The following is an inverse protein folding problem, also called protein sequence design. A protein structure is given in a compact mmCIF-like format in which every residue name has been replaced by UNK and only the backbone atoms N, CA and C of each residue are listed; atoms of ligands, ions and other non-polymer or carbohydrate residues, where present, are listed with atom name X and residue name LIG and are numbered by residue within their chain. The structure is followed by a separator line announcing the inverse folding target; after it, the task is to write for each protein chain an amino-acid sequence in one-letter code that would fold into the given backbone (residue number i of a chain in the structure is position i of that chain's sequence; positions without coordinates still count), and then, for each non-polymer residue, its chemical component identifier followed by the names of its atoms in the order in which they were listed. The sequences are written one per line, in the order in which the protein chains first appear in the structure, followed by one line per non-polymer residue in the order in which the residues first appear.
data_IF_474961325258
#
_entry.id   IF_474961325258
#
_cell.length_a   1.000
_cell.length_b   1.000
_cell.length_c   1.000
_cell.angle_alpha   90.00
_cell.angle_beta   90.00
_cell.angle_gamma   90.00
#
_symmetry.space_group_name_H-M   'P 1'
#
loop_
_entity.id
_entity.type
_entity.pdbx_description
1 polymer ?
#
# COMPACT_ATOMS: atom_id res chain seq x y z
N UNK A 1 -3.74 -36.09 -17.77
CA UNK A 1 -4.90 -36.58 -16.81
C UNK A 1 -4.07 -35.18 -16.07
N UNK A 2 -4.68 -34.08 -16.25
CA UNK A 2 -6.02 -33.57 -16.54
C UNK A 2 -7.31 -34.09 -15.66
N UNK A 3 -7.01 -33.13 -14.63
CA UNK A 3 -7.85 -32.85 -13.07
C UNK A 3 -7.64 -31.73 -12.63
N UNK A 4 -7.76 -30.39 -12.76
CA UNK A 4 -7.43 -29.40 -11.89
C UNK A 4 -8.45 -28.37 -12.31
N UNK A 5 -9.50 -28.53 -12.88
CA UNK A 5 -10.49 -27.64 -13.66
C UNK A 5 -11.20 -27.04 -12.91
N UNK A 6 -11.53 -27.47 -11.78
CA UNK A 6 -13.17 -27.37 -11.38
C UNK A 6 -13.14 -27.08 -9.37
N UNK A 7 -11.79 -27.47 -9.32
CA UNK A 7 -11.35 -27.44 -7.91
C UNK A 7 -10.80 -25.41 -7.18
N UNK A 8 -10.51 -25.24 -7.94
CA UNK A 8 -9.24 -23.68 -7.68
C UNK A 8 -10.22 -22.28 -7.94
N UNK A 9 -10.94 -22.41 -8.48
CA UNK A 9 -11.51 -21.37 -8.50
C UNK A 9 -12.09 -20.52 -7.02
N UNK A 10 -12.61 -20.98 -6.19
CA UNK A 10 -12.32 -20.37 -4.90
C UNK A 10 -11.36 -20.31 -4.01
N UNK A 11 -10.34 -20.95 -4.56
CA UNK A 11 -8.51 -20.56 -4.22
C UNK A 11 -8.49 -19.38 -4.33
N UNK A 12 -8.39 -18.91 -5.51
CA UNK A 12 -7.57 -18.05 -6.51
C UNK A 12 -8.21 -16.74 -5.84
N UNK A 13 -9.14 -16.78 -5.62
CA UNK A 13 -10.50 -15.35 -5.06
C UNK A 13 -10.02 -15.45 -3.34
N UNK A 14 -9.52 -16.37 -2.60
CA UNK A 14 -9.05 -16.25 -1.49
C UNK A 14 -7.66 -15.84 -1.39
N UNK A 15 -6.87 -15.67 -2.59
CA UNK A 15 -5.47 -15.41 -2.51
C UNK A 15 -6.03 -14.12 -2.56
N UNK A 16 -6.54 -13.39 -3.40
CA UNK A 16 -6.83 -11.90 -3.81
C UNK A 16 -7.82 -11.36 -2.34
N UNK A 17 -8.31 -11.87 -2.22
CA UNK A 17 -9.15 -11.69 -0.77
C UNK A 17 -8.15 -11.06 0.63
N UNK A 18 -7.22 -11.77 0.64
CA UNK A 18 -6.69 -12.33 1.44
C UNK A 18 -5.05 -11.00 1.42
N UNK A 19 -4.52 -11.03 0.25
CA UNK A 19 -3.60 -9.94 -0.11
C UNK A 19 -4.80 -8.71 -0.19
N UNK A 20 -5.75 -8.62 -0.34
CA UNK A 20 -6.33 -6.78 -0.16
C UNK A 20 -6.65 -6.39 0.44
N UNK A 21 -6.64 -7.65 1.85
CA UNK A 21 -6.47 -7.68 3.97
C UNK A 21 -5.72 -7.02 3.88
N UNK A 22 -4.29 -7.76 3.74
CA UNK A 22 -3.13 -7.49 3.97
C UNK A 22 -2.62 -5.89 3.41
N UNK A 23 -2.94 -5.64 2.35
CA UNK A 23 -2.61 -4.54 1.48
C UNK A 23 -3.77 -3.37 2.51
N UNK A 24 -4.73 -3.34 2.56
CA UNK A 24 -5.89 -2.54 3.62
C UNK A 24 -5.14 -2.29 4.81
N UNK A 25 -4.52 -3.54 5.70
CA UNK A 25 -3.42 -3.16 6.93
C UNK A 25 -2.71 -2.22 6.70
N UNK A 26 -2.07 -2.25 5.49
CA UNK A 26 -0.69 -2.02 5.35
C UNK A 26 -0.85 -0.16 4.93
N UNK A 27 -2.16 0.74 4.46
CA UNK A 27 -2.78 1.62 4.30
C UNK A 27 -2.76 1.96 5.76
N UNK A 28 -3.91 1.70 5.93
CA UNK A 28 -4.32 1.36 7.45
C UNK A 28 -3.26 2.25 8.64
N UNK A 29 -2.12 1.08 8.45
CA UNK A 29 -1.27 1.83 9.14
C UNK A 29 -0.26 3.13 9.00
N UNK A 30 -0.77 3.53 7.27
CA UNK A 30 -0.06 4.71 7.29
C UNK A 30 -0.66 6.01 7.63
N UNK A 31 -2.26 6.07 7.54
CA UNK A 31 -3.09 7.29 7.32
C UNK A 31 -3.30 7.11 9.26
N UNK A 32 -3.25 5.90 9.93
CA UNK A 32 -3.41 5.92 11.43
C UNK A 32 -2.57 7.31 12.34
N UNK A 33 -1.46 7.11 11.90
CA UNK A 33 -0.67 8.22 12.75
C UNK A 33 -1.41 10.02 12.60
N UNK A 34 -1.49 10.35 11.77
CA UNK A 34 -2.27 11.43 11.47
C UNK A 34 -3.66 11.19 12.88
N UNK A 35 -4.68 10.43 12.89
CA UNK A 35 -5.99 10.37 13.98
C UNK A 35 -5.31 10.18 15.27
N UNK A 36 -3.86 9.43 15.86
CA UNK A 36 -3.67 9.00 17.12
C UNK A 36 -2.29 10.14 17.36
N UNK A 37 -2.04 11.17 16.69
CA UNK A 37 -0.90 12.61 16.90
C UNK A 37 -1.33 13.35 17.94
N UNK A 38 -2.66 13.50 18.26
CA UNK A 38 -3.01 13.87 19.83
C UNK A 38 -2.61 13.27 21.16
N UNK A 39 -2.68 12.08 21.00
CA UNK A 39 -2.46 11.06 21.72
C UNK A 39 -1.23 10.43 22.02
N UNK A 40 -0.34 10.73 21.04
CA UNK A 40 1.06 11.21 21.06
C UNK A 40 1.78 11.76 21.62
N UNK A 41 1.40 13.67 21.37
CA UNK A 41 1.84 14.01 22.12
C UNK A 41 1.60 14.17 23.67
N UNK A 42 0.31 13.79 24.13
CA UNK A 42 -0.26 14.01 25.48
C UNK A 42 0.64 12.79 26.15
N UNK A 43 1.21 11.77 25.78
CA UNK A 43 1.76 10.46 26.55
C UNK A 43 3.00 10.05 26.24
N UNK A 44 3.23 10.57 24.69
CA UNK A 44 4.93 10.60 24.81
C UNK A 44 5.80 11.62 24.89
N UNK A 45 4.84 12.70 24.80
CA UNK A 45 5.62 14.60 24.75
C UNK A 45 6.36 14.57 24.05
N UNK A 46 5.76 13.90 22.69
CA UNK A 46 6.31 14.36 21.16
C UNK A 46 6.10 16.01 20.72
N UNK A 47 7.29 16.51 20.39
CA UNK A 47 7.18 17.51 19.50
C UNK A 47 6.54 17.26 18.30
N UNK A 48 5.97 18.46 17.12
CA UNK A 48 5.23 18.29 16.53
C UNK A 48 6.53 17.57 14.96
N UNK A 49 7.75 17.70 15.07
CA UNK A 49 9.24 17.92 14.38
C UNK A 49 9.03 16.18 14.97
N UNK A 50 9.07 15.99 16.03
CA UNK A 50 9.50 14.01 16.43
C UNK A 50 8.06 13.10 16.08
N UNK A 51 6.45 13.67 15.69
CA UNK A 51 5.55 13.35 15.32
C UNK A 51 5.94 12.70 13.98
N UNK A 52 6.57 14.19 13.12
CA UNK A 52 6.85 13.81 11.72
C UNK A 52 7.77 13.08 11.73
N UNK A 53 8.70 12.96 12.26
CA UNK A 53 10.24 11.72 12.13
C UNK A 53 9.38 10.28 12.35
N UNK A 54 8.40 10.13 13.21
CA UNK A 54 7.74 9.20 13.31
C UNK A 54 6.89 8.21 11.85
N UNK A 55 6.42 9.74 11.44
CA UNK A 55 5.45 8.93 10.39
C UNK A 55 6.79 8.86 9.11
N UNK A 56 7.75 9.54 9.01
CA UNK A 56 9.01 9.35 8.13
C UNK A 56 9.63 8.24 8.21
N UNK A 57 9.96 7.65 9.34
CA UNK A 57 10.92 6.58 9.92
C UNK A 57 10.14 5.32 8.75
N UNK A 58 8.80 5.45 9.20
CA UNK A 58 7.69 4.89 8.14
C UNK A 58 8.25 4.50 7.20
N UNK A 59 8.05 5.29 6.35
CA UNK A 59 8.21 5.57 4.78
C UNK A 59 9.66 5.31 4.55
N UNK A 60 10.70 5.44 5.23
CA UNK A 60 12.04 5.53 4.86
C UNK A 60 12.62 3.86 4.70
N UNK A 61 12.00 3.33 6.17
CA UNK A 61 12.31 2.15 6.40
C UNK A 61 11.30 1.36 4.74
N UNK A 62 9.84 1.51 4.58
CA UNK A 62 9.32 0.92 3.66
C UNK A 62 9.74 1.10 2.13
N UNK A 63 10.57 2.07 1.96
CA UNK A 63 11.06 2.37 0.46
C UNK A 63 12.93 1.83 0.60
N UNK A 64 13.67 1.53 1.59
CA UNK A 64 14.59 1.12 1.81
C UNK A 64 14.49 -0.31 1.67
N UNK A 65 13.47 -1.05 1.42
CA UNK A 65 13.23 -2.35 1.87
C UNK A 65 12.80 -2.75 0.30
N UNK A 66 11.99 -1.98 -0.30
CA UNK A 66 11.94 -2.14 -1.56
C UNK A 66 12.77 -2.45 -2.31
N UNK A 67 14.16 -1.99 -2.35
CA UNK A 67 15.07 -2.63 -3.45
C UNK A 67 15.73 -4.21 -3.15
N UNK A 68 15.81 -4.72 -1.84
CA UNK A 68 15.87 -5.82 -1.50
C UNK A 68 14.67 -6.54 -1.94
N UNK A 69 13.64 -6.38 -1.99
CA UNK A 69 11.89 -7.23 -2.07
C UNK A 69 11.79 -7.80 -2.65
N UNK A 70 12.42 -7.19 -4.45
CA UNK A 70 12.33 -7.80 -5.85
C UNK A 70 13.17 -9.48 -5.53
N UNK A 71 14.06 -9.30 -5.12
CA UNK A 71 14.93 -10.64 -5.12
C UNK A 71 14.21 -11.64 -3.96
N UNK A 72 13.91 -10.98 -3.05
CA UNK A 72 13.47 -11.98 -2.29
C UNK A 72 12.07 -12.33 -2.48
N UNK A 73 11.04 -11.56 -3.28
CA UNK A 73 9.97 -12.53 -3.38
C UNK A 73 10.57 -13.32 -4.60
N UNK A 74 11.38 -13.36 -5.99
CA UNK A 74 11.47 -14.11 -6.47
C UNK A 74 12.16 -15.33 -6.21
N UNK A 75 13.93 -15.48 -5.17
CA UNK A 75 14.08 -16.12 -4.03
C UNK A 75 13.21 -17.39 -3.51
N UNK A 76 12.58 -16.46 -2.48
CA UNK A 76 11.91 -17.25 -1.15
C UNK A 76 10.76 -17.36 -1.33
N UNK A 77 9.99 -16.77 -2.25
CA UNK A 77 8.86 -16.85 -2.91
C UNK A 77 7.87 -16.01 -2.43
N UNK A 78 7.11 -15.24 -2.90
CA UNK A 78 5.99 -14.16 -2.73
C UNK A 78 4.95 -14.58 -1.32
N UNK A 79 4.44 -15.96 -0.79
CA UNK A 79 3.73 -16.14 0.02
C UNK A 79 4.74 -16.41 1.24
N UNK A 80 6.20 -16.80 1.26
CA UNK A 80 6.83 -16.58 2.90
C UNK A 80 7.50 -15.57 3.05
N UNK A 81 7.46 -14.43 1.76
CA UNK A 81 8.22 -13.13 2.36
C UNK A 81 7.04 -12.27 2.50
N UNK A 82 6.20 -12.07 1.67
CA UNK A 82 4.74 -11.79 2.30
C UNK A 82 4.54 -11.20 4.22
N UNK A 83 4.37 -13.48 4.51
CA UNK A 83 3.98 -13.52 5.46
C UNK A 83 4.69 -13.30 6.58
N UNK A 84 5.92 -13.57 6.72
CA UNK A 84 7.19 -13.30 7.76
C UNK A 84 7.43 -11.33 7.45
N UNK A 85 7.45 -11.06 6.78
CA UNK A 85 7.71 -9.16 6.90
C UNK A 85 6.10 -8.62 7.37
N UNK A 86 4.85 -9.45 7.25
CA UNK A 86 3.26 -8.73 7.52
C UNK A 86 3.46 -9.49 9.45
N UNK A 87 4.39 -10.39 9.67
CA UNK A 87 4.46 -10.88 11.20
C UNK A 87 5.47 -9.69 11.93
N UNK A 88 7.16 -9.48 10.94
CA UNK A 88 7.68 -8.32 11.55
C UNK A 88 6.82 -6.91 11.95
N UNK A 89 5.69 -6.71 10.82
CA UNK A 89 5.42 -5.65 11.00
C UNK A 89 4.11 -5.52 12.41
N UNK A 90 3.30 -6.82 12.64
CA UNK A 90 2.49 -7.02 14.20
C UNK A 90 3.37 -6.86 14.77
N UNK A 91 4.33 -7.55 15.17
CA UNK A 91 5.59 -6.95 16.48
C UNK A 91 5.73 -5.49 16.45
N UNK A 92 6.27 -4.80 15.05
CA UNK A 92 6.43 -3.38 14.98
C UNK A 92 5.43 -2.80 16.02
N UNK A 93 3.56 -3.23 15.77
CA UNK A 93 2.40 -2.66 15.98
C UNK A 93 2.52 -2.94 17.19
N UNK A 94 2.83 -3.99 18.06
CA UNK A 94 2.65 -3.88 19.48
C UNK A 94 4.02 -3.25 20.21
N UNK A 95 5.62 -3.44 19.56
CA UNK A 95 5.74 -2.55 20.08
C UNK A 95 5.79 -0.87 20.04
N UNK A 96 5.42 -0.91 18.96
CA UNK A 96 4.53 1.00 19.22
C UNK A 96 3.94 0.78 20.27
N UNK A 97 2.39 0.19 20.54
CA UNK A 97 1.61 0.64 21.11
C UNK A 97 2.11 0.08 22.44
N UNK A 98 3.23 -0.27 23.03
CA UNK A 98 3.69 -0.57 24.56
C UNK A 98 4.74 0.13 24.49
N UNK A 99 5.23 1.61 23.46
CA UNK A 99 6.50 2.72 23.45
C UNK A 99 5.95 3.62 24.62
N UNK A 100 6.76 3.67 25.40
CA UNK A 100 6.76 4.99 26.60
C UNK A 100 7.07 5.76 26.25
N UNK A 101 8.95 6.26 25.65
CA UNK A 101 9.54 6.75 24.75
C UNK A 101 9.43 7.00 23.35
N UNK A 102 9.81 7.94 22.63
CA UNK A 102 9.91 8.37 21.31
C UNK A 102 11.18 7.27 20.89
N UNK A 103 11.83 6.17 21.16
CA UNK A 103 12.69 5.43 20.37
C UNK A 103 12.16 4.57 20.16
N UNK A 104 11.06 3.97 21.44
CA UNK A 104 10.80 2.51 20.85
C UNK A 104 9.32 2.79 20.59
N UNK A 105 8.32 4.11 20.28
CA UNK A 105 8.06 4.46 19.06
C UNK A 105 9.00 4.23 17.36
N UNK A 106 9.76 5.15 17.57
CA UNK A 106 10.32 4.54 16.38
C UNK A 106 11.03 3.57 15.92
N UNK A 107 11.07 2.69 16.56
CA UNK A 107 11.46 1.46 16.37
C UNK A 107 10.41 0.33 15.88
N UNK A 108 9.24 0.98 16.69
CA UNK A 108 8.10 -0.07 15.68
C UNK A 108 7.70 0.52 14.73
N UNK A 109 7.92 2.07 14.48
CA UNK A 109 7.47 2.46 12.97
C UNK A 109 8.45 1.89 12.14
N UNK A 110 9.82 1.81 12.34
CA UNK A 110 10.75 0.95 11.78
C UNK A 110 9.90 -0.35 10.90
N UNK A 111 9.87 -1.49 12.51
CA UNK A 111 9.58 -2.51 12.14
C UNK A 111 8.17 -2.59 10.82
N UNK A 112 7.24 -1.62 11.28
CA UNK A 112 5.81 -1.74 10.68
C UNK A 112 6.07 -1.03 9.10
N UNK A 113 7.15 -0.36 9.18
CA UNK A 113 7.42 -0.14 7.53
C UNK A 113 8.28 -0.97 6.76
N UNK A 114 9.38 -2.00 7.32
CA UNK A 114 9.48 -3.06 7.03
C UNK A 114 8.74 -4.19 6.72
N UNK A 115 7.47 -4.11 7.54
CA UNK A 115 6.77 -5.54 7.79
C UNK A 115 5.73 -4.62 6.79
N UNK A 116 5.51 -4.29 6.32
CA UNK A 116 4.18 -3.55 5.05
C UNK A 116 4.70 -3.64 3.71
N UNK A 117 6.00 -3.57 3.45
CA UNK A 117 6.68 -3.47 2.05
C UNK A 117 6.10 -4.64 1.37
N UNK A 118 5.92 -5.40 1.54
CA UNK A 118 5.59 -6.37 1.08
C UNK A 118 4.07 -6.78 0.07
N UNK A 119 3.90 -6.21 0.67
CA UNK A 119 1.37 -6.38 0.91
C UNK A 119 1.18 -6.12 -0.45
N UNK A 120 2.02 -5.03 -1.27
CA UNK A 120 1.62 -4.53 -2.65
C UNK A 120 2.33 -5.60 -3.48
N UNK A 121 3.53 -5.63 -3.42
CA UNK A 121 4.15 -6.33 -4.84
C UNK A 121 4.29 -7.44 -4.43
N UNK A 122 4.03 -8.11 -3.51
CA UNK A 122 4.06 -9.50 -3.19
C UNK A 122 2.51 -9.95 -3.91
N UNK A 123 1.69 -9.33 -3.53
CA UNK A 123 0.50 -9.90 -4.33
C UNK A 123 0.64 -9.15 -6.15
N UNK A 124 1.01 -8.57 -6.41
CA UNK A 124 1.34 -8.47 -8.26
C UNK A 124 2.22 -9.44 -8.85
N UNK A 125 3.06 -10.32 -7.87
CA UNK A 125 3.85 -11.44 -7.85
C UNK A 125 2.96 -12.37 -8.25
N UNK A 126 2.14 -12.37 -6.70
CA UNK A 126 1.27 -13.71 -6.93
C UNK A 126 -0.11 -13.68 -8.08
N UNK A 127 -0.57 -12.98 -8.08
CA UNK A 127 -1.48 -11.89 -9.35
C UNK A 127 -1.29 -13.29 -10.54
N UNK A 128 0.29 -13.03 -10.68
CA UNK A 128 1.28 -13.33 -12.34
C UNK A 128 0.66 -14.71 -12.36
N UNK A 129 1.28 -15.91 -11.12
CA UNK A 129 0.85 -16.82 -10.84
C UNK A 129 -0.78 -17.34 -10.62
N UNK A 130 -1.05 -17.08 -9.86
CA UNK A 130 -2.56 -17.49 -9.71
C UNK A 130 -4.22 -16.61 -10.81
N UNK A 131 -3.56 -15.76 -11.40
CA UNK A 131 -4.46 -15.08 -12.54
C UNK A 131 -4.01 -15.18 -13.41
N UNK A 132 -5.04 -14.93 -14.62
CA UNK A 132 -4.49 -14.65 -16.37
C UNK A 132 -3.76 -13.15 -15.91
N UNK A 133 -3.08 -13.23 -17.39
CA UNK A 133 -2.47 -12.07 -17.79
C UNK A 133 -3.87 -10.65 -18.11
N UNK A 134 -4.41 -11.13 -18.92
CA UNK A 134 -5.85 -10.62 -18.90
C UNK A 134 -6.72 -9.57 -17.99
N UNK A 135 -6.83 -10.71 -16.54
CA UNK A 135 -7.06 -10.42 -15.84
C UNK A 135 -5.88 -9.42 -15.07
N UNK A 136 -4.89 -9.29 -15.14
CA UNK A 136 -3.61 -8.85 -13.88
C UNK A 136 -3.75 -7.23 -13.76
N UNK A 137 -4.53 -6.28 -14.75
CA UNK A 137 -4.58 -5.23 -14.74
C UNK A 137 -5.82 -4.70 -14.10
N UNK A 138 -6.53 -5.36 -14.49
CA UNK A 138 -8.05 -5.48 -13.47
C UNK A 138 -7.98 -5.80 -12.17
N UNK A 139 -6.91 -7.22 -11.46
CA UNK A 139 -6.93 -7.02 -9.95
C UNK A 139 -6.21 -5.99 -9.72
N UNK A 140 -4.86 -5.36 -9.95
CA UNK A 140 -3.77 -4.56 -9.77
C UNK A 140 -4.62 -2.59 -9.66
N UNK A 141 -5.75 -2.97 -10.10
CA UNK A 141 -6.71 -1.64 -10.30
C UNK A 141 -7.20 -1.67 -9.00
N UNK A 142 -7.65 -2.70 -8.80
CA UNK A 142 -8.28 -3.45 -7.67
C UNK A 142 -8.34 -3.21 -6.40
N UNK A 143 -7.27 -3.92 -5.82
CA UNK A 143 -6.89 -3.92 -4.84
C UNK A 143 -5.92 -2.61 -4.32
N UNK A 144 -5.32 -2.10 -5.39
CA UNK A 144 -5.14 -0.57 -5.28
C UNK A 144 -6.47 0.43 -5.10
N UNK A 145 -7.62 0.28 -5.28
CA UNK A 145 -8.55 0.84 -4.90
C UNK A 145 -8.98 -0.04 -3.83
N UNK A 146 -8.77 -1.48 -3.15
CA UNK A 146 -9.07 -1.79 -1.76
C UNK A 146 -8.71 -0.93 -0.66
N UNK A 147 -6.87 -0.80 -1.35
CA UNK A 147 -6.45 0.08 -0.40
C UNK A 147 -6.72 1.28 0.16
N UNK A 148 -7.92 2.33 -0.60
CA UNK A 148 -8.28 3.50 0.09
C UNK A 148 -9.50 2.97 0.96
N UNK A 149 -9.79 1.35 1.39
CA UNK A 149 -10.69 1.31 2.26
C UNK A 149 -9.91 1.39 3.71
N UNK A 150 -8.51 0.74 3.46
CA UNK A 150 -7.78 1.12 4.62
C UNK A 150 -7.56 2.66 5.45
N UNK A 151 -7.39 3.22 4.27
CA UNK A 151 -7.33 4.78 4.72
C UNK A 151 -8.69 5.70 5.25
N UNK A 152 -9.56 4.87 4.93
CA UNK A 152 -10.67 5.48 5.01
C UNK A 152 -11.40 4.84 6.74
N UNK A 153 -10.88 3.22 7.36
CA UNK A 153 -10.81 2.33 8.33
C UNK A 153 -9.87 3.47 9.23
N UNK A 154 -9.14 3.54 8.75
CA UNK A 154 -7.81 3.96 9.98
C UNK A 154 -8.12 5.64 9.91
N UNK A 155 -8.95 6.28 9.86
CA UNK A 155 -10.23 7.68 10.02
C UNK A 155 -10.96 7.32 11.34
N UNK A 156 -12.24 7.93 11.21
CA UNK A 156 -13.38 7.84 12.08
C UNK A 156 -13.52 6.70 12.98
N UNK A 157 -13.45 4.95 11.76
CA UNK A 157 -13.78 4.12 13.05
C UNK A 157 -12.88 3.98 13.50
N UNK A 158 -11.30 4.28 13.34
CA UNK A 158 -9.80 4.23 14.34
C UNK A 158 -10.31 5.36 15.47
N UNK A 159 -10.88 6.27 15.50
CA UNK A 159 -11.05 7.48 15.91
C UNK A 159 -12.14 7.17 17.00
N UNK A 160 -13.24 6.65 17.14
CA UNK A 160 -14.25 5.75 17.70
C UNK A 160 -13.32 4.65 19.00
N UNK A 161 -12.32 3.63 17.96
CA UNK A 161 -11.56 2.78 18.59
C UNK A 161 -10.47 3.42 19.68
N UNK A 162 -10.27 4.23 19.27
CA UNK A 162 -9.25 5.11 20.00
C UNK A 162 -9.90 5.45 21.41
N UNK A 163 -10.98 6.76 20.97
CA UNK A 163 -12.09 6.79 22.49
C UNK A 163 -12.10 5.96 23.22
N UNK A 164 -12.80 4.52 22.90
CA UNK A 164 -13.52 3.49 23.61
C UNK A 164 -12.05 2.84 24.30
N UNK A 165 -11.07 2.22 23.79
CA UNK A 165 -10.33 2.11 24.29
C UNK A 165 -8.94 2.37 24.47
N UNK A 166 -8.38 2.99 24.19
CA UNK A 166 -7.09 4.63 23.88
C UNK A 166 -6.53 3.68 22.52
N UNK A 167 -5.48 4.41 21.99
CA UNK A 167 -4.48 4.34 21.12
C UNK A 167 -3.61 2.98 21.15
N UNK A 168 -2.93 2.22 22.02
CA UNK A 168 -2.46 1.89 22.83
C UNK A 168 -3.32 0.30 22.22
N UNK A 169 -4.10 -0.12 23.08
CA UNK A 169 -4.56 -0.94 22.40
C UNK A 169 -5.33 -1.05 21.31
N UNK A 170 -6.06 -0.20 20.70
CA UNK A 170 -6.49 0.06 19.03
C UNK A 170 -5.20 -0.46 18.08
N UNK A 171 -3.87 -0.53 18.48
CA UNK A 171 -2.76 -0.83 17.68
C UNK A 171 -2.38 -2.20 18.33
N UNK A 172 -2.48 -2.61 19.05
CA UNK A 172 -2.35 -4.06 19.86
C UNK A 172 -3.25 -5.13 18.96
N UNK A 173 -4.55 -4.32 19.14
CA UNK A 173 -5.83 -5.59 18.79
C UNK A 173 -5.55 -5.78 17.12
N UNK A 174 -5.04 -4.33 16.47
CA UNK A 174 -4.85 -4.11 14.76
C UNK A 174 -3.68 -4.76 14.28
N UNK A 175 -2.39 -4.85 15.14
CA UNK A 175 -1.14 -5.58 15.51
C UNK A 175 -1.71 -7.35 15.25
N UNK A 176 -2.34 -7.71 16.31
CA UNK A 176 -3.09 -8.62 16.32
C UNK A 176 -3.86 -9.45 15.45
N UNK A 177 -4.51 -8.74 14.95
CA UNK A 177 -5.30 -9.06 13.53
C UNK A 177 -4.50 -9.31 12.41
N UNK A 178 -3.70 -8.30 12.54
CA UNK A 178 -2.76 -8.14 11.21
C UNK A 178 -1.79 -9.53 11.12
N UNK A 179 -1.98 -10.29 12.31
CA UNK A 179 -0.91 -11.29 12.07
C UNK A 179 -1.76 -12.67 12.13
N UNK A 180 -3.13 -12.40 12.55
CA UNK A 180 -3.87 -13.50 12.26
C UNK A 180 -3.95 -13.47 10.59
N UNK A 181 -4.14 -12.47 10.03
CA UNK A 181 -4.18 -12.14 8.64
C UNK A 181 -3.04 -12.89 7.93
N UNK A 182 -2.03 -12.86 8.54
CA UNK A 182 -0.58 -13.44 8.15
C UNK A 182 -0.38 -14.74 8.58
N UNK A 183 -0.83 -15.39 9.51
CA UNK A 183 -0.99 -16.96 9.58
C UNK A 183 -2.01 -17.52 8.67
N UNK A 184 -3.06 -16.79 8.58
CA UNK A 184 -4.54 -17.41 7.67
C UNK A 184 -4.08 -17.58 5.96
N UNK A 185 -3.22 -15.90 5.54
CA UNK A 185 -2.35 -15.99 4.34
C UNK A 185 -1.36 -17.17 4.17
N UNK A 186 -0.56 -17.40 5.28
CA UNK A 186 0.45 -19.20 5.62
C UNK A 186 -0.74 -20.28 5.05
N UNK A 187 -1.40 -19.83 5.75
CA UNK A 187 -2.41 -21.49 5.72
C UNK A 187 -3.11 -21.69 4.41
N UNK A 188 -3.54 -20.63 4.16
CA UNK A 188 -4.36 -20.84 2.62
C UNK A 188 -3.41 -20.70 1.40
N UNK A 189 -2.84 -19.81 1.76
CA UNK A 189 -1.94 -19.10 0.12
C UNK A 189 -1.05 -20.85 -0.20
N UNK A 190 -1.04 -21.30 -1.60
CA UNK A 190 0.31 -22.19 -1.26
C UNK A 190 1.31 -21.35 -2.41
N UNK A 191 2.43 -22.10 -2.26
CA UNK A 191 2.97 -21.59 -3.57
C UNK A 191 2.58 -22.19 -4.90
N UNK A 192 2.16 -21.41 -5.92
CA UNK A 192 2.23 -21.95 -7.52
C UNK A 192 3.27 -22.70 -7.87
N UNK A 193 3.11 -23.76 -8.57
CA UNK A 193 3.81 -24.41 -9.58
C UNK A 193 5.66 -23.13 -9.84
N UNK A 194 6.73 -23.74 -9.44
CA UNK A 194 7.57 -22.77 -9.72
C UNK A 194 8.04 -22.32 -10.88
N UNK A 195 8.36 -20.85 -11.19
CA UNK A 195 8.25 -20.71 -12.53
C UNK A 195 9.04 -21.84 -13.32
N UNK A 196 9.38 -22.40 -14.36
CA UNK A 196 10.64 -22.92 -15.30
C UNK A 196 11.27 -22.26 -15.54
N UNK A 197 11.38 -20.88 -15.53
CA UNK A 197 12.53 -19.79 -15.40
C UNK A 197 13.54 -20.08 -14.20
N UNK A 198 14.56 -21.52 -14.59
CA UNK A 198 15.89 -21.02 -14.30
C UNK A 198 16.20 -20.83 -13.06
N UNK A 199 16.73 -21.82 -12.14
CA UNK A 199 17.63 -21.53 -11.19
C UNK A 199 18.77 -20.84 -11.88
N UNK A 200 18.79 -19.73 -12.43
CA UNK A 200 19.26 -18.14 -12.73
C UNK A 200 19.83 -17.95 -11.12
N UNK A 201 21.71 -17.70 -11.14
CA UNK A 201 22.39 -17.29 -10.11
C UNK A 201 21.79 -16.02 -9.98
N UNK A 202 21.01 -15.81 -9.07
CA UNK A 202 20.23 -14.31 -8.95
C UNK A 202 20.88 -13.15 -8.79
N UNK A 203 20.63 -12.71 -10.28
CA UNK A 203 21.60 -11.39 -10.29
C UNK A 203 21.75 -10.63 -9.03
N UNK A 204 22.69 -10.30 -8.95
CA UNK A 204 23.31 -9.48 -7.80
C UNK A 204 22.44 -8.38 -7.61
N UNK A 205 22.11 -8.15 -6.21
CA UNK A 205 21.33 -6.38 -6.13
C UNK A 205 22.18 -5.35 -7.11
N UNK A 206 23.49 -5.60 -7.01
CA UNK A 206 24.41 -4.05 -7.25
C UNK A 206 23.91 -3.83 -9.26
N UNK A 207 24.03 -5.24 -9.82
CA UNK A 207 23.70 -4.93 -10.98
C UNK A 207 22.38 -4.75 -11.80
N UNK A 208 21.16 -5.43 -10.84
CA UNK A 208 20.06 -5.12 -10.73
C UNK A 208 19.76 -3.30 -11.03
N UNK A 209 20.28 -2.90 -9.77
CA UNK A 209 20.31 -1.19 -9.64
C UNK A 209 21.34 -0.65 -10.45
N UNK A 210 22.48 -1.24 -11.14
CA UNK A 210 23.22 -0.57 -12.20
C UNK A 210 22.53 -0.54 -13.94
N UNK A 211 21.45 -2.00 -13.89
CA UNK A 211 20.59 -2.16 -14.73
C UNK A 211 19.81 -0.72 -14.63
N UNK A 212 18.79 -0.85 -14.04
CA UNK A 212 17.76 -0.06 -13.63
C UNK A 212 17.96 1.97 -14.15
N UNK A 213 19.33 1.88 -12.93
CA UNK A 213 19.82 3.42 -13.14
C UNK A 213 20.73 3.66 -14.78
N UNK A 214 20.83 3.26 -15.32
CA UNK A 214 21.19 2.75 -16.49
C UNK A 214 19.76 3.18 -17.67
N UNK A 215 18.71 2.93 -17.48
CA UNK A 215 17.82 3.00 -18.49
C UNK A 215 16.89 4.67 -17.99
N UNK A 216 16.67 5.00 -19.51
CA UNK A 216 16.34 6.64 -19.32
C UNK A 216 14.67 5.74 -19.18
N UNK A 217 14.28 4.96 -19.41
CA UNK A 217 12.74 5.01 -19.55
C UNK A 217 12.17 4.56 -18.20
N UNK A 218 13.71 4.13 -17.13
CA UNK A 218 13.35 4.15 -15.55
C UNK A 218 13.13 5.52 -15.07
N UNK A 219 13.31 6.07 -15.62
CA UNK A 219 13.70 8.14 -15.06
C UNK A 219 12.87 8.61 -15.40
N UNK A 220 12.51 7.98 -16.70
CA UNK A 220 11.02 8.71 -17.13
C UNK A 220 10.27 8.60 -16.17
N UNK A 221 9.79 6.78 -16.32
CA UNK A 221 8.53 6.58 -15.76
C UNK A 221 8.59 6.70 -13.95
N UNK A 222 9.37 6.86 -13.51
CA UNK A 222 10.04 7.23 -11.90
C UNK A 222 9.50 8.30 -11.78
N UNK A 223 10.25 9.69 -12.35
CA UNK A 223 9.76 11.06 -12.40
C UNK A 223 8.57 11.46 -12.40
N UNK A 224 8.05 10.43 -13.71
CA UNK A 224 6.68 11.07 -14.11
C UNK A 224 5.36 10.47 -12.69
N UNK A 225 5.77 9.38 -12.14
CA UNK A 225 5.46 9.03 -10.87
C UNK A 225 5.68 9.96 -9.80
N UNK A 226 6.55 10.66 -9.05
CA UNK A 226 7.18 10.89 -8.55
C UNK A 226 6.15 12.48 -8.71
N UNK A 227 5.87 13.10 -9.62
CA UNK A 227 5.36 14.48 -9.93
C UNK A 227 3.95 13.96 -9.86
N UNK A 228 3.91 13.24 -10.42
CA UNK A 228 1.81 12.88 -10.09
C UNK A 228 1.69 12.09 -8.74
N UNK A 229 2.34 11.22 -7.99
CA UNK A 229 2.24 11.14 -6.77
C UNK A 229 1.84 12.56 -5.80
N UNK A 230 3.37 12.68 -5.78
CA UNK A 230 3.40 14.35 -5.00
C UNK A 230 2.47 15.21 -5.06
N UNK A 231 2.01 15.84 -6.72
CA UNK A 231 1.07 16.90 -6.33
C UNK A 231 -0.52 15.89 -6.11
N UNK A 232 -0.76 15.12 -6.34
CA UNK A 232 -2.10 14.15 -5.96
C UNK A 232 -2.29 14.00 -4.02
N UNK A 233 -1.09 14.11 -3.64
CA UNK A 233 -0.87 14.14 -2.11
C UNK A 233 -0.96 15.45 -1.61
N UNK A 234 -0.02 16.17 -1.91
CA UNK A 234 -0.32 17.70 -1.81
C UNK A 234 -1.72 18.55 -1.64
N UNK A 235 -2.40 18.01 -3.45
CA UNK A 235 -3.83 18.36 -3.48
C UNK A 235 -4.81 17.99 -2.52
N UNK A 236 -4.77 16.58 -2.25
CA UNK A 236 -5.56 15.79 -1.95
C UNK A 236 -5.64 15.93 0.04
N UNK A 237 -4.32 15.64 0.04
CA UNK A 237 -4.13 15.83 1.75
C UNK A 237 -4.10 16.93 2.60
N UNK A 238 -3.33 18.09 1.80
CA UNK A 238 -3.09 19.23 2.48
C UNK A 238 -4.08 20.28 1.85
N UNK A 239 -3.86 20.39 0.47
CA UNK A 239 -4.88 21.58 0.16
C UNK A 239 -6.22 21.76 -0.39
N UNK A 240 -6.62 20.48 -1.01
CA UNK A 240 -8.12 20.32 -1.48
C UNK A 240 -9.28 20.71 -0.43
N UNK A 241 -9.09 20.17 0.93
CA UNK A 241 -9.95 20.73 2.08
C UNK A 241 -10.12 22.18 2.61
N UNK A 242 -8.74 23.05 3.22
CA UNK A 242 -9.07 24.46 3.42
C UNK A 242 -9.30 25.23 2.04
N UNK A 243 -8.89 24.46 0.93
CA UNK A 243 -9.35 25.69 -0.20
C UNK A 243 -10.84 25.59 -0.37
N UNK A 244 -11.50 24.53 -0.20
CA UNK A 244 -12.70 24.39 -0.50
C UNK A 244 -13.28 24.61 0.62
N UNK A 245 -13.59 25.00 1.89
CA UNK A 245 -13.41 25.38 2.92
C UNK A 245 -14.21 27.10 2.91
N UNK A 246 -11.90 27.44 2.86
CA UNK A 246 -12.16 28.64 3.10
C UNK A 246 -12.05 29.67 1.92
N UNK A 247 -12.05 29.22 0.78
CA UNK A 247 -11.93 29.78 -1.03
C UNK A 247 -13.20 29.78 -1.29
N UNK A 248 -13.69 28.65 -1.65
CA UNK A 248 -14.77 28.32 -1.75
C UNK A 248 -16.30 28.38 -1.05
N UNK A 249 -15.94 28.58 0.22
CA UNK A 249 -17.07 28.80 1.13
C UNK A 249 -17.65 27.28 1.26
N UNK A 250 -17.30 25.82 1.21
CA UNK A 250 -18.18 24.78 1.44
C UNK A 250 -18.30 25.03 3.13
N UNK A 251 -19.49 24.38 3.13
CA UNK A 251 -19.49 23.59 4.16
C UNK A 251 -18.27 22.19 4.70
N UNK A 252 -18.03 21.82 5.83
CA UNK A 252 -17.02 21.05 5.90
C UNK A 252 -17.86 19.59 5.17
N UNK A 253 -18.71 19.01 5.52
CA UNK A 253 -19.41 17.65 5.11
C UNK A 253 -19.53 17.99 2.95
N UNK A 254 -19.55 19.24 2.32
CA UNK A 254 -19.63 19.22 1.32
C UNK A 254 -17.83 19.36 0.43
N UNK A 255 -17.30 19.99 1.65
CA UNK A 255 -15.72 19.52 1.27
C UNK A 255 -15.29 17.99 1.06
N UNK A 256 -15.67 17.79 2.53
CA UNK A 256 -15.92 15.94 2.62
C UNK A 256 -15.81 14.85 1.72
N UNK A 257 -17.25 15.54 0.43
CA UNK A 257 -17.98 14.67 -0.10
C UNK A 257 -17.13 15.26 -1.97
N UNK A 258 -16.95 16.44 -1.89
CA UNK A 258 -15.71 16.25 -3.01
C UNK A 258 -14.37 15.50 -2.46
N UNK A 259 -13.66 15.61 -1.73
CA UNK A 259 -12.69 14.54 -1.47
C UNK A 259 -13.04 13.39 -1.62
N UNK A 260 -14.45 12.97 -1.15
CA UNK A 260 -14.96 11.15 -1.29
C UNK A 260 -14.82 11.26 -2.75
N UNK A 261 -14.95 12.21 -3.84
CA UNK A 261 -15.36 12.24 -5.37
C UNK A 261 -14.10 11.75 -5.70
N UNK A 262 -12.69 12.66 -5.03
CA UNK A 262 -11.80 12.07 -5.77
C UNK A 262 -11.09 10.56 -5.53
N UNK A 263 -11.46 10.41 -4.62
CA UNK A 263 -11.25 8.99 -3.97
C UNK A 263 -11.93 7.81 -4.79
N UNK A 264 -13.32 8.14 -5.03
CA UNK A 264 -13.97 7.23 -6.01
C UNK A 264 -13.06 7.73 -7.36
N UNK A 265 -13.45 8.84 -8.12
CA UNK A 265 -12.36 8.93 -9.28
C UNK A 265 -11.00 7.81 -9.18
N UNK A 266 -10.28 7.93 -8.15
CA UNK A 266 -8.94 6.80 -8.46
C UNK A 266 -9.56 5.62 -8.67
N UNK A 267 -10.78 5.32 -7.78
CA UNK A 267 -11.07 3.50 -7.88
C UNK A 267 -11.25 3.59 -8.68
N UNK A 268 -12.33 4.31 -9.55
CA UNK A 268 -12.58 3.82 -11.23
C UNK A 268 -12.19 4.06 -11.77
N UNK A 269 -10.91 4.92 -11.64
CA UNK A 269 -9.84 5.48 -12.80
C UNK A 269 -9.08 4.36 -13.19
N UNK A 270 -8.77 3.38 -11.70
CA UNK A 270 -7.67 2.62 -12.29
C UNK A 270 -8.05 1.44 -13.13
N UNK A 271 -9.29 0.47 -12.82
CA UNK A 271 -9.50 -0.35 -13.74
C UNK A 271 -10.31 0.35 -15.22
N UNK A 272 -10.61 1.17 -14.97
CA UNK A 272 -11.08 2.10 -16.67
C UNK A 272 -9.82 1.84 -17.20
N UNK A 273 -8.58 2.62 -16.68
CA UNK A 273 -7.09 3.15 -17.56
C UNK A 273 -6.78 1.63 -17.65
N UNK A 274 -6.96 0.79 -16.94
CA UNK A 274 -6.24 -0.64 -17.50
C UNK A 274 -6.87 -1.17 -19.08
N UNK A 275 -8.83 -1.07 -18.40
CA UNK A 275 -9.33 -1.51 -19.75
C UNK A 275 -9.46 -0.54 -20.93
N UNK A 276 -8.99 0.35 -20.92
CA UNK A 276 -8.50 1.24 -22.17
C UNK A 276 -7.29 0.86 -22.80
N UNK A 277 -6.35 0.90 -22.07
CA UNK A 277 -4.70 0.41 -22.38
C UNK A 277 -5.48 -1.05 -23.23
N UNK A 278 -5.77 -2.07 -22.57
CA UNK A 278 -5.81 -3.56 -23.00
C UNK A 278 -6.93 -3.87 -24.08
N UNK A 279 -7.45 -3.25 -24.40
CA UNK A 279 -8.88 -2.93 -25.31
C UNK A 279 -8.94 -1.90 -25.86
N UNK A 280 -9.13 -0.97 -26.04
CA UNK A 280 -9.39 0.33 -26.46
C UNK A 280 -8.12 1.22 -27.06
N UNK A 281 -6.65 0.89 -26.68
CA UNK A 281 -6.11 2.04 -27.53
C UNK A 281 -4.44 0.81 -27.66
N UNK A 282 -4.69 -0.31 -27.06
CA UNK A 282 -3.81 -1.13 -27.46
C UNK A 282 -2.43 -0.82 -26.54
N UNK A 283 -1.88 0.37 -25.80
CA UNK A 283 -1.18 0.96 -25.35
C UNK A 283 -1.11 2.11 -24.21
N UNK A 284 -0.36 1.67 -23.79
CA UNK A 284 -0.38 1.75 -22.40
C UNK A 284 0.74 3.37 -22.13
N UNK A 285 1.27 3.50 -22.93
CA UNK A 285 1.78 4.58 -23.20
C UNK A 285 1.05 5.93 -23.63
N UNK A 286 -0.04 5.66 -24.54
CA UNK A 286 -1.34 6.59 -24.55
C UNK A 286 -1.93 6.97 -23.77
N UNK A 287 -2.11 5.90 -22.84
CA UNK A 287 -3.15 5.97 -21.62
C UNK A 287 -2.38 6.70 -20.67
N UNK A 288 -1.22 6.84 -20.17
CA UNK A 288 -0.33 7.27 -19.23
C UNK A 288 -0.32 8.84 -19.95
N UNK A 289 0.41 9.38 -21.19
CA UNK A 289 -0.12 10.65 -21.64
C UNK A 289 -1.31 11.37 -21.74
N UNK A 290 -2.47 10.78 -21.72
CA UNK A 290 -3.67 11.19 -21.83
C UNK A 290 -4.08 11.45 -19.98
N UNK A 291 -3.99 10.19 -19.20
CA UNK A 291 -4.56 10.46 -17.86
C UNK A 291 -3.43 12.15 -17.17
N UNK A 292 -2.12 11.90 -17.36
CA UNK A 292 -0.97 12.98 -17.09
C UNK A 292 -1.12 14.61 -17.77
N UNK A 293 -1.81 14.67 -19.08
CA UNK A 293 -2.25 15.60 -19.43
C UNK A 293 -3.52 15.96 -19.08
N UNK A 294 -4.68 14.97 -18.80
CA UNK A 294 -5.63 15.63 -18.14
C UNK A 294 -5.83 16.23 -16.38
N UNK A 295 -4.88 15.69 -15.72
CA UNK A 295 -4.26 15.62 -14.38
C UNK A 295 -3.48 17.27 -15.06
N UNK A 296 -2.90 17.53 -15.96
CA UNK A 296 -2.28 18.90 -15.91
C UNK A 296 -3.50 19.95 -16.47
N UNK A 297 -4.41 19.48 -17.50
CA UNK A 297 -5.41 20.40 -17.54
C UNK A 297 -6.26 20.89 -16.36
N UNK A 298 -6.32 19.94 -15.68
CA UNK A 298 -7.19 20.44 -14.05
C UNK A 298 -6.62 21.18 -13.43
N UNK A 299 -5.16 21.85 -13.47
CA UNK A 299 -4.73 22.50 -13.05
C UNK A 299 -4.57 24.31 -13.11
N UNK A 300 -5.39 24.32 -14.29
CA UNK A 300 -5.98 25.57 -14.95
C UNK A 300 -7.31 25.88 -15.05
#
# INVERSE_FOLDING_TARGET
MLDSGKGDFSGRWAVFALCALLFISSQFYRASNAIIAPDLRHDLGLSAEALGLLTALFFYTFALVQLPLGPCLDRIGARRTMAFLTLIGSVGAWIFASAKTFQEAAFGRILLGLGMSANLMGSMKLFTTWFSPQEFATLSGLILALGTVGNMVAATPLALLVEAVGWRWSFALIGGLTACLAFAFLGVVREGPKPLISKGEGFPLREMVRMLVGRRDYWLISFSTFVRYGVFVAIQGLWAGPYLMEVMGLSPVEAGNVLLLLNVGLVAGSPLGGWLSDRLLCSRKRVVIMGLGGMASSLF
#
